data_IF_573867707466
#
_entry.id   IF_573867707466
#
_cell.length_a   1.000
_cell.length_b   1.000
_cell.length_c   1.000
_cell.angle_alpha   90.00
_cell.angle_beta   90.00
_cell.angle_gamma   90.00
#
_symmetry.space_group_name_H-M   'P 1'
#
loop_
_entity.id
_entity.type
_entity.pdbx_description
1 polymer ?
#
# COMPACT_ATOMS: atom_id res chain seq x y z
N UNK A 1 7.41 -2.22 -2.87
CA UNK A 1 7.15 -3.14 -2.25
C UNK A 1 5.82 -3.49 -2.25
N UNK A 2 5.55 -5.15 -1.78
CA UNK A 2 4.58 -5.70 -2.21
C UNK A 2 3.62 -5.86 -1.35
N UNK A 3 2.93 -6.08 -1.65
CA UNK A 3 1.05 -6.54 -0.44
C UNK A 3 0.83 -8.01 -0.69
N UNK A 4 0.56 -8.72 0.14
CA UNK A 4 -0.01 -9.33 0.38
C UNK A 4 -1.91 -9.37 0.46
N UNK A 5 -2.92 -10.23 -0.51
CA UNK A 5 -4.14 -10.31 -0.88
C UNK A 5 -4.39 -11.26 0.18
N UNK A 6 -4.96 -11.28 1.23
CA UNK A 6 -5.67 -12.06 2.22
C UNK A 6 -7.48 -12.45 1.82
N UNK A 7 -7.65 -13.66 1.72
CA UNK A 7 -9.04 -13.95 1.66
C UNK A 7 -9.60 -14.36 2.69
N UNK A 8 -10.67 -14.45 2.96
CA UNK A 8 -11.85 -14.99 3.99
C UNK A 8 -11.12 -16.49 4.44
N UNK A 9 -10.76 -17.44 3.39
CA UNK A 9 -10.17 -18.39 3.86
C UNK A 9 -9.06 -18.35 4.24
N UNK A 10 -8.54 -17.19 5.22
CA UNK A 10 -7.13 -17.25 5.65
C UNK A 10 -5.85 -17.83 4.66
N UNK A 11 -6.07 -17.50 3.66
CA UNK A 11 -4.91 -17.59 2.05
C UNK A 11 -4.56 -16.30 1.40
N UNK A 12 -3.71 -16.11 0.92
CA UNK A 12 -3.27 -15.39 -0.23
C UNK A 12 -3.30 -15.43 -1.89
N UNK A 13 -3.67 -14.80 -2.11
CA UNK A 13 -3.83 -14.45 -3.76
C UNK A 13 -2.33 -14.99 -4.12
N UNK A 14 -2.15 -15.85 -4.97
CA UNK A 14 -0.60 -16.50 -5.34
C UNK A 14 -0.72 -16.54 -6.63
N UNK A 15 0.39 -15.93 -7.45
CA UNK A 15 0.95 -16.26 -8.89
C UNK A 15 1.59 -17.16 -9.23
N UNK A 16 1.38 -18.40 -10.02
CA UNK A 16 2.43 -19.51 -10.15
C UNK A 16 3.24 -19.65 -11.37
N UNK A 17 4.72 -20.30 -11.66
CA UNK A 17 5.51 -19.71 -12.41
C UNK A 17 4.98 -19.71 -14.05
N UNK A 18 4.05 -21.18 -14.32
CA UNK A 18 3.48 -21.66 -14.94
C UNK A 18 2.27 -20.51 -15.75
N UNK A 19 1.68 -19.55 -15.11
CA UNK A 19 0.95 -18.57 -15.16
C UNK A 19 -0.54 -18.68 -14.25
N UNK A 20 -0.21 -19.78 -13.86
CA UNK A 20 -2.03 -19.84 -13.45
C UNK A 20 -2.15 -18.82 -11.87
N UNK A 21 -3.51 -18.61 -11.27
CA UNK A 21 -3.26 -18.47 -10.06
C UNK A 21 -4.38 -18.92 -9.20
N UNK A 22 -3.90 -18.56 -8.18
CA UNK A 22 -4.38 -19.91 -6.75
C UNK A 22 -4.49 -18.98 -5.54
N UNK A 23 -4.84 -19.69 -4.75
CA UNK A 23 -4.94 -19.59 -2.82
C UNK A 23 -3.85 -20.12 -2.46
N UNK A 24 -3.12 -19.57 -1.47
CA UNK A 24 -2.19 -20.48 -0.68
C UNK A 24 -2.19 -19.61 0.58
N UNK A 25 -1.76 -20.51 1.99
CA UNK A 25 -1.35 -19.84 3.32
C UNK A 25 0.26 -19.73 3.35
N UNK A 26 1.12 -19.39 2.11
CA UNK A 26 2.29 -18.98 2.04
C UNK A 26 2.29 -17.57 1.88
N UNK A 27 3.39 -17.06 2.70
CA UNK A 27 3.47 -15.35 2.60
C UNK A 27 5.07 -14.96 1.81
N UNK A 28 4.95 -16.15 0.61
CA UNK A 28 6.67 -16.22 0.19
C UNK A 28 6.21 -15.11 -1.09
N UNK A 29 7.13 -15.27 -2.12
CA UNK A 29 7.27 -14.39 -2.96
C UNK A 29 6.16 -14.34 -3.88
N UNK A 30 5.54 -15.06 -4.21
CA UNK A 30 4.64 -15.70 -5.06
C UNK A 30 2.65 -15.38 -4.63
N UNK A 31 3.19 -14.78 -3.36
CA UNK A 31 2.08 -14.39 -2.27
C UNK A 31 2.47 -13.04 -2.72
N UNK A 32 2.94 -12.58 -2.99
CA UNK A 32 3.47 -11.01 -2.74
C UNK A 32 3.57 -10.58 -4.25
N UNK A 33 2.26 -9.33 -4.27
CA UNK A 33 1.93 -8.50 -5.34
C UNK A 33 2.70 -7.05 -5.18
N UNK A 34 2.61 -6.70 -6.15
CA UNK A 34 3.24 -4.85 -6.52
C UNK A 34 1.99 -4.40 -6.95
N UNK A 35 1.15 -3.22 -6.31
CA UNK A 35 -0.02 -2.75 -6.86
C UNK A 35 1.11 -1.49 -7.84
N UNK A 36 0.52 -1.57 -9.21
CA UNK A 36 1.47 -0.56 -10.00
C UNK A 36 -0.07 0.58 -10.27
N UNK A 37 -0.24 1.81 -9.69
CA UNK A 37 -1.04 2.98 -10.46
C UNK A 37 -0.83 3.05 -12.05
N UNK A 38 -2.28 3.05 -12.30
CA UNK A 38 -2.36 3.30 -13.38
C UNK A 38 -3.04 4.81 -14.22
N UNK A 39 -3.77 5.39 -13.22
CA UNK A 39 -4.29 6.88 -13.26
C UNK A 39 -6.26 6.49 -12.76
N UNK A 40 -6.81 7.25 -12.92
CA UNK A 40 -8.24 7.00 -12.69
C UNK A 40 -8.61 5.89 -11.62
N UNK A 41 -8.14 5.75 -10.62
CA UNK A 41 -8.53 4.91 -9.46
C UNK A 41 -7.90 3.34 -10.01
N UNK A 42 -7.43 3.01 -11.07
CA UNK A 42 -7.23 1.84 -11.73
C UNK A 42 -5.61 1.63 -11.40
N UNK A 43 -5.78 -0.12 -11.24
CA UNK A 43 -3.92 -0.55 -10.67
C UNK A 43 -3.88 -2.05 -11.48
N UNK A 44 -2.37 -1.91 -11.90
CA UNK A 44 -2.16 -3.68 -12.37
C UNK A 44 -1.76 -3.99 -10.59
N UNK A 45 -1.84 -5.33 -10.99
CA UNK A 45 -1.54 -6.12 -9.63
C UNK A 45 -0.26 -7.41 -10.30
N UNK A 46 1.34 -6.72 -10.07
CA UNK A 46 2.08 -7.33 -10.78
C UNK A 46 2.85 -8.29 -9.94
N UNK A 47 3.10 -9.66 -10.06
CA UNK A 47 3.33 -10.77 -9.09
C UNK A 47 5.03 -10.78 -9.36
N UNK A 48 5.91 -11.65 -8.53
CA UNK A 48 6.97 -11.64 -8.39
C UNK A 48 7.75 -12.33 -9.84
N UNK A 49 6.70 -13.31 -10.74
CA UNK A 49 7.11 -13.13 -12.37
C UNK A 49 6.72 -12.44 -13.51
N UNK A 50 7.43 -10.78 -12.84
CA UNK A 50 6.54 -9.65 -13.71
C UNK A 50 5.85 -9.88 -14.65
N UNK A 51 4.61 -10.55 -14.20
CA UNK A 51 3.29 -10.77 -15.49
C UNK A 51 2.60 -10.01 -14.20
N UNK A 52 1.37 -9.45 -15.06
CA UNK A 52 -0.19 -9.16 -14.27
C UNK A 52 -1.36 -9.84 -14.29
N UNK A 53 -2.19 -9.79 -13.24
CA UNK A 53 -3.07 -10.23 -12.95
C UNK A 53 -4.16 -10.15 -14.09
N UNK A 54 -4.69 -10.98 -14.50
CA UNK A 54 -5.88 -10.69 -15.94
C UNK A 54 -6.79 -11.83 -15.66
N UNK A 55 -7.98 -11.23 -15.31
CA UNK A 55 -9.27 -11.38 -15.56
C UNK A 55 -9.70 -11.82 -17.33
N UNK A 56 -10.06 -13.06 -17.25
CA UNK A 56 -10.64 -13.22 -18.18
C UNK A 56 -12.25 -13.32 -18.53
N UNK A 57 -12.38 -13.57 -19.77
CA UNK A 57 -14.23 -13.35 -20.30
C UNK A 57 -15.24 -14.20 -19.94
N UNK A 58 -14.63 -15.32 -19.62
CA UNK A 58 -14.60 -16.66 -18.95
C UNK A 58 -14.58 -17.01 -17.09
N UNK A 59 -13.97 -15.33 -16.41
CA UNK A 59 -13.80 -14.96 -15.25
C UNK A 59 -12.94 -16.33 -14.99
N UNK A 60 -11.87 -17.08 -15.89
CA UNK A 60 -10.70 -17.30 -15.18
C UNK A 60 -9.93 -16.48 -14.80
N UNK A 61 -9.01 -16.67 -13.65
CA UNK A 61 -7.80 -15.95 -13.46
C UNK A 61 -6.41 -16.31 -14.14
N UNK A 62 -5.91 -15.84 -14.42
CA UNK A 62 -4.34 -16.32 -15.30
C UNK A 62 -3.48 -14.61 -14.70
N UNK A 63 -2.16 -14.85 -15.26
CA UNK A 63 -1.33 -14.29 -15.12
C UNK A 63 -0.67 -13.67 -16.42
N UNK A 64 -0.30 -12.97 -16.99
CA UNK A 64 0.84 -12.47 -18.37
C UNK A 64 1.56 -11.11 -18.41
N UNK A 65 2.15 -10.70 -19.41
CA UNK A 65 2.88 -9.57 -19.65
C UNK A 65 2.37 -8.51 -19.81
N UNK A 66 0.92 -9.03 -20.58
CA UNK A 66 0.38 -8.17 -21.14
C UNK A 66 -0.35 -6.87 -19.51
N UNK A 67 -0.20 -5.24 -20.07
CA UNK A 67 -0.99 -4.35 -18.70
C UNK A 67 -2.38 -3.63 -19.73
N UNK A 68 -2.69 -4.58 -20.69
CA UNK A 68 -3.97 -4.32 -21.36
C UNK A 68 -5.56 -4.23 -20.47
N UNK A 69 -6.45 -4.02 -21.03
CA UNK A 69 -8.07 -3.86 -20.32
C UNK A 69 -8.25 -4.76 -18.82
N UNK A 70 -7.92 -6.14 -19.51
CA UNK A 70 -8.13 -7.03 -18.44
C UNK A 70 -6.83 -7.56 -17.32
N UNK A 71 -6.52 -6.83 -17.36
CA UNK A 71 -5.21 -6.30 -16.61
C UNK A 71 -5.54 -5.73 -14.87
N UNK A 72 -6.01 -4.23 -15.86
CA UNK A 72 -6.59 -3.30 -15.27
C UNK A 72 -7.56 -3.80 -14.33
N UNK A 73 -7.35 -3.52 -12.69
CA UNK A 73 -8.51 -3.53 -11.51
C UNK A 73 -8.52 -2.40 -11.17
N UNK A 74 -9.85 -2.23 -10.70
CA UNK A 74 -10.40 -1.00 -9.65
C UNK A 74 -10.17 -1.57 -8.07
N UNK A 75 -9.64 -0.94 -7.35
CA UNK A 75 -9.88 -1.49 -5.57
C UNK A 75 -10.85 -0.53 -5.17
N UNK A 76 -12.22 -1.22 -4.76
CA UNK A 76 -13.16 -0.25 -4.26
C UNK A 76 -13.18 -1.07 -2.59
N UNK A 77 -12.98 0.09 -2.18
CA UNK A 77 -13.42 0.20 -0.11
C UNK A 77 -14.69 -0.64 0.04
N UNK A 78 -14.57 -1.56 1.11
CA UNK A 78 -16.09 -1.90 1.76
C UNK A 78 -16.28 -2.00 2.97
N UNK A 79 -15.40 -1.49 3.59
CA UNK A 79 -15.28 -0.78 4.83
C UNK A 79 -14.57 -1.60 5.51
N UNK A 80 -14.56 -1.92 6.80
CA UNK A 80 -13.27 -2.60 7.87
C UNK A 80 -11.74 -3.08 7.41
N UNK A 81 -11.43 -2.29 6.47
CA UNK A 81 -10.18 -2.80 5.45
C UNK A 81 -9.95 -3.68 4.70
N UNK A 82 -11.30 -3.63 4.44
CA UNK A 82 -11.90 -4.82 3.20
C UNK A 82 -11.45 -3.80 1.98
N UNK A 83 -11.49 -4.51 0.97
CA UNK A 83 -11.39 -4.24 -0.54
C UNK A 83 -12.20 -5.39 -1.47
N UNK A 84 -13.35 -5.15 -2.51
CA UNK A 84 -13.60 -5.80 -3.67
C UNK A 84 -12.79 -4.80 -4.94
N UNK A 85 -12.33 -6.05 -5.54
CA UNK A 85 -11.04 -5.83 -6.44
C UNK A 85 -11.77 -6.22 -8.09
N UNK A 86 -12.31 -5.09 -8.63
CA UNK A 86 -13.40 -5.41 -9.77
C UNK A 86 -12.49 -5.14 -11.08
N UNK A 87 -12.80 -6.46 -12.21
CA UNK A 87 -12.15 -6.43 -13.67
C UNK A 87 -12.92 -5.69 -13.92
N UNK A 88 -11.94 -5.26 -16.01
CA UNK A 88 -12.99 -4.83 -16.68
C UNK A 88 -13.99 -5.50 -17.10
N UNK A 89 -14.66 -6.71 -16.96
CA UNK A 89 -15.56 -7.37 -17.22
C UNK A 89 -16.57 -7.15 -16.13
N UNK A 90 -16.94 -6.10 -15.32
CA UNK A 90 -17.76 -5.97 -14.06
C UNK A 90 -17.84 -6.70 -13.05
N UNK A 91 -16.82 -7.84 -13.04
CA UNK A 91 -16.86 -8.76 -11.81
C UNK A 91 -16.09 -8.74 -11.03
N UNK A 92 -16.19 -9.46 -9.81
CA UNK A 92 -15.46 -8.75 -8.76
C UNK A 92 -14.43 -10.17 -8.49
N UNK A 93 -12.78 -9.86 -7.74
CA UNK A 93 -12.02 -10.97 -7.64
C UNK A 93 -12.27 -11.95 -6.77
N UNK A 94 -12.73 -13.33 -6.68
CA UNK A 94 -13.30 -13.91 -5.84
C UNK A 94 -12.20 -15.20 -5.66
N UNK A 95 -12.26 -15.64 -4.41
CA UNK A 95 -11.54 -16.53 -3.59
C UNK A 95 -12.58 -17.86 -3.06
N UNK A 96 -12.56 -18.93 -4.40
CA UNK A 96 -13.47 -19.62 -4.57
C UNK A 96 -12.79 -20.66 -3.62
N UNK A 97 -13.40 -21.91 -3.88
CA UNK A 97 -13.17 -23.90 -3.15
C UNK A 97 -12.12 -24.21 -3.83
N UNK A 98 -11.29 -24.83 -3.00
CA UNK A 98 -10.29 -25.50 -3.07
C UNK A 98 -9.07 -24.67 -3.99
N UNK A 99 -8.45 -23.99 -2.97
CA UNK A 99 -7.88 -22.45 -3.89
C UNK A 99 -7.69 -22.42 -5.12
N UNK A 100 -9.08 -22.01 -5.68
CA UNK A 100 -9.21 -21.81 -7.25
C UNK A 100 -9.42 -20.02 -6.82
N UNK A 101 -9.33 -19.47 -7.65
CA UNK A 101 -9.08 -17.88 -7.73
C UNK A 101 -10.07 -17.81 -9.27
N UNK A 102 -11.30 -17.03 -9.20
CA UNK A 102 -12.40 -17.09 -10.24
C UNK A 102 -12.85 -15.34 -10.34
N UNK A 103 -13.60 -14.81 -11.08
CA UNK A 103 -14.59 -13.73 -10.90
C UNK A 103 -15.89 -14.31 -10.42
N UNK A 104 -16.06 -13.12 -9.89
CA UNK A 104 -17.92 -13.00 -9.50
C UNK A 104 -18.81 -11.89 -9.49
N UNK A 105 -20.22 -12.09 -10.13
CA UNK A 105 -20.78 -10.89 -10.06
C UNK A 105 -21.22 -9.93 -9.04
N UNK A 106 -21.10 -10.68 -7.96
CA UNK A 106 -21.80 -10.63 -6.81
C UNK A 106 -20.92 -10.25 -5.57
N UNK A 107 -20.54 -9.15 -4.80
CA UNK A 107 -19.86 -9.15 -3.87
C UNK A 107 -20.48 -9.87 -2.30
N UNK A 108 -19.81 -10.99 -2.47
CA UNK A 108 -20.61 -11.45 -1.00
C UNK A 108 -18.89 -11.68 0.18
N UNK A 109 -19.02 -12.85 1.21
CA UNK A 109 -17.26 -12.57 1.70
C UNK A 109 -16.17 -13.40 1.06
N UNK A 110 -16.28 -13.93 -0.45
CA UNK A 110 -15.61 -14.53 -0.72
C UNK A 110 -14.73 -13.36 -1.71
N UNK A 111 -15.30 -12.41 -2.15
CA UNK A 111 -14.86 -11.14 -2.94
C UNK A 111 -14.51 -10.44 -2.32
N UNK A 112 -14.07 -10.01 -0.71
CA UNK A 112 -13.34 -9.33 -0.11
C UNK A 112 -12.15 -9.77 0.23
N UNK A 113 -11.44 -9.15 0.17
CA UNK A 113 -9.56 -9.23 0.14
C UNK A 113 -9.41 -8.10 1.54
N UNK A 114 -8.62 -8.42 2.05
CA UNK A 114 -7.61 -7.48 2.68
C UNK A 114 -6.39 -7.66 2.41
N UNK A 115 -6.23 -6.17 1.96
CA UNK A 115 -4.74 -5.50 1.39
C UNK A 115 -3.52 -5.38 2.76
N UNK A 116 -2.60 -6.40 2.88
CA UNK A 116 -1.67 -6.03 4.04
C UNK A 116 -0.20 -5.70 3.11
N UNK A 117 -0.39 -4.57 2.90
CA UNK A 117 1.13 -4.14 2.90
C UNK A 117 2.51 -4.29 3.43
N UNK A 118 3.28 -4.89 2.89
CA UNK A 118 4.89 -5.76 3.88
C UNK A 118 5.00 -3.76 4.94
N UNK A 119 4.65 -2.49 4.04
CA UNK A 119 5.06 -1.23 5.81
C UNK A 119 3.93 -1.50 6.63
N UNK A 120 2.64 -2.51 6.70
CA UNK A 120 1.37 -2.72 7.68
C UNK A 120 1.75 -3.56 8.95
N UNK A 121 1.83 -3.11 9.93
CA UNK A 121 2.35 -3.71 11.21
C UNK A 121 4.05 -4.24 11.53
N UNK A 122 4.94 -3.91 10.50
CA UNK A 122 6.21 -3.78 10.29
C UNK A 122 7.00 -2.70 10.93
N UNK A 123 7.70 -2.47 11.70
CA UNK A 123 8.88 -1.20 11.89
C UNK A 123 9.32 -1.36 10.75
N UNK A 124 10.12 -0.13 9.91
CA UNK A 124 10.17 0.01 8.58
C UNK A 124 11.03 1.69 8.98
N UNK A 125 12.08 2.09 8.02
CA UNK A 125 12.30 3.23 7.66
C UNK A 125 11.67 3.93 6.64
N UNK A 126 11.63 4.95 6.64
CA UNK A 126 11.18 5.73 5.23
C UNK A 126 12.56 7.09 5.01
N UNK A 127 13.13 6.53 4.26
CA UNK A 127 14.29 7.28 3.35
C UNK A 127 13.65 8.49 2.36
N UNK A 128 14.56 9.49 2.78
CA UNK A 128 13.73 10.45 1.53
C UNK A 128 14.98 10.73 0.43
N UNK A 129 14.75 11.76 -0.42
CA UNK A 129 15.34 11.78 -2.33
C UNK A 129 16.84 12.05 -1.03
N UNK A 130 16.71 12.49 -0.05
CA UNK A 130 18.52 13.31 0.32
C UNK A 130 19.31 12.14 0.89
N UNK A 131 19.10 10.81 0.72
CA UNK A 131 19.27 9.41 1.70
C UNK A 131 19.48 9.71 3.47
N UNK A 132 17.93 10.36 4.06
CA UNK A 132 18.16 10.68 5.05
C UNK A 132 16.52 10.31 5.45
N UNK A 133 16.48 9.71 6.97
CA UNK A 133 15.44 9.04 7.62
C UNK A 133 14.67 10.11 7.85
N UNK A 134 13.13 9.82 7.81
CA UNK A 134 12.15 10.65 8.63
C UNK A 134 12.40 9.89 10.30
N UNK A 135 12.33 10.80 11.00
CA UNK A 135 12.31 11.27 12.63
C UNK A 135 11.58 11.56 13.35
N UNK A 136 11.50 10.77 13.94
CA UNK A 136 10.11 11.55 15.19
C UNK A 136 10.52 11.20 16.74
N UNK A 137 10.89 12.60 17.18
CA UNK A 137 11.32 12.89 18.34
C UNK A 137 10.50 13.03 19.55
N UNK A 138 10.51 12.42 20.64
CA UNK A 138 9.87 12.76 22.13
C UNK A 138 9.06 14.32 22.01
N UNK A 139 9.88 15.38 21.69
CA UNK A 139 9.36 16.38 21.28
C UNK A 139 8.18 16.96 20.69
N UNK A 140 7.51 16.15 20.18
CA UNK A 140 6.59 16.27 18.92
C UNK A 140 7.41 16.23 17.47
N UNK A 141 8.90 16.68 17.69
CA UNK A 141 9.65 16.98 16.63
C UNK A 141 9.79 16.32 15.43
N UNK A 142 9.18 16.39 14.12
CA UNK A 142 9.30 15.12 13.36
C UNK A 142 10.45 16.47 11.87
N UNK A 143 11.80 15.25 11.74
CA UNK A 143 12.49 15.70 10.90
C UNK A 143 13.28 14.70 9.67
N UNK A 144 13.84 14.83 8.97
CA UNK A 144 14.87 14.06 8.37
C UNK A 144 16.22 14.12 8.94
N UNK A 145 16.83 13.14 9.71
CA UNK A 145 18.29 13.02 10.25
C UNK A 145 18.82 12.12 9.30
N UNK A 146 20.24 12.34 10.02
CA UNK A 146 21.44 11.26 9.45
C UNK A 146 21.25 9.79 8.65
N UNK A 147 22.26 9.16 8.09
CA UNK A 147 21.52 8.14 7.72
C UNK A 147 21.43 6.83 8.62
N UNK A 148 22.12 6.89 9.58
CA UNK A 148 21.96 5.85 10.97
C UNK A 148 20.42 5.27 11.04
N UNK A 149 20.27 4.45 11.33
CA UNK A 149 18.70 3.16 11.22
C UNK A 149 18.97 2.92 12.77
N UNK A 150 17.99 4.22 13.67
CA UNK A 150 18.14 3.63 15.36
C UNK A 150 16.51 4.04 15.65
N UNK A 151 16.22 3.76 16.92
CA UNK A 151 14.81 3.45 17.02
C UNK A 151 13.90 4.66 16.32
N UNK A 152 14.60 5.82 16.76
CA UNK A 152 13.80 7.35 16.16
C UNK A 152 13.42 7.37 14.84
N UNK A 153 13.96 6.22 13.89
CA UNK A 153 13.59 6.52 12.68
C UNK A 153 12.80 5.26 12.43
N UNK A 154 12.38 4.68 13.10
CA UNK A 154 11.04 3.52 13.08
C UNK A 154 9.60 3.74 12.91
N UNK A 155 9.20 3.45 12.17
CA UNK A 155 7.45 3.83 12.13
C UNK A 155 7.08 2.47 11.41
N UNK A 156 5.95 2.43 12.67
CA UNK A 156 5.05 1.44 11.75
C UNK A 156 3.53 2.10 11.29
N UNK A 157 3.11 1.72 9.91
CA UNK A 157 1.88 1.68 9.32
C UNK A 157 1.18 0.81 9.80
N UNK A 158 -0.29 1.18 10.92
CA UNK A 158 -1.19 1.07 10.87
C UNK A 158 -2.41 1.30 10.52
N UNK A 159 -3.40 0.17 9.96
CA UNK A 159 -4.77 0.69 8.98
C UNK A 159 -5.41 1.56 10.07
N UNK A 160 -5.96 2.66 9.14
CA UNK A 160 -7.20 3.51 9.91
C UNK A 160 -8.25 3.27 9.17
N UNK A 161 -8.34 2.62 7.70
CA UNK A 161 -9.60 1.96 7.22
C UNK A 161 -9.30 2.90 5.76
N UNK A 162 -10.76 2.68 4.96
CA UNK A 162 -11.01 3.15 3.65
C UNK A 162 -9.32 3.66 2.72
N UNK A 163 -8.26 2.31 2.83
CA UNK A 163 -6.60 2.66 2.50
C UNK A 163 -6.07 3.37 2.72
N UNK A 164 -6.20 4.03 4.37
CA UNK A 164 -5.46 4.92 5.27
C UNK A 164 -4.68 4.46 6.11
N UNK A 165 -3.89 4.94 6.52
CA UNK A 165 -2.71 4.12 7.19
C UNK A 165 -2.48 5.64 8.38
N UNK A 166 -2.13 5.29 9.69
CA UNK A 166 -1.34 6.12 10.69
C UNK A 166 -0.07 5.69 10.60
N UNK A 167 1.06 6.63 10.44
CA UNK A 167 2.32 6.03 10.85
C UNK A 167 2.79 6.33 12.27
N UNK A 168 2.70 5.56 13.07
CA UNK A 168 3.00 5.54 14.35
C UNK A 168 4.61 5.45 14.71
N UNK A 169 4.98 6.09 15.32
CA UNK A 169 6.82 6.29 15.24
C UNK A 169 6.56 5.31 16.76
N UNK A 170 8.29 5.01 17.27
CA UNK A 170 8.53 4.01 18.76
C UNK A 170 8.37 4.79 20.09
N UNK A 171 7.75 5.83 20.12
CA UNK A 171 6.93 6.38 21.64
C UNK A 171 5.86 6.48 21.71
N UNK A 172 5.22 6.09 20.63
CA UNK A 172 3.37 5.61 20.12
C UNK A 172 2.46 7.24 19.77
N UNK A 173 3.43 7.83 19.34
CA UNK A 173 2.86 8.84 18.35
C UNK A 173 2.32 8.70 16.97
N UNK A 174 1.76 9.12 16.77
CA UNK A 174 1.25 9.09 14.86
C UNK A 174 1.95 10.62 14.57
N UNK A 175 2.70 10.46 12.79
CA UNK A 175 2.61 11.18 12.37
C UNK A 175 1.72 12.09 11.91
N UNK A 176 1.26 13.47 11.80
CA UNK A 176 0.25 14.11 11.67
C UNK A 176 0.47 15.19 10.74
N UNK A 177 -0.16 15.67 9.94
CA UNK A 177 -0.33 16.86 8.72
C UNK A 177 -1.34 17.79 9.07
N UNK A 178 -1.18 19.39 9.17
CA UNK A 178 -2.26 20.32 9.57
C UNK A 178 -2.86 20.95 7.30
N UNK A 179 -3.28 21.42 7.95
CA UNK A 179 -4.07 21.84 6.69
C UNK A 179 -3.23 22.69 5.67
N UNK A 180 -2.03 23.63 6.71
CA UNK A 180 -1.22 24.35 6.47
C UNK A 180 0.20 23.61 5.92
N UNK A 181 0.43 22.29 6.03
CA UNK A 181 1.48 21.93 5.46
C UNK A 181 2.88 21.83 6.70
N UNK A 182 1.81 21.97 7.69
CA UNK A 182 3.19 21.60 9.24
C UNK A 182 2.78 20.42 9.60
N UNK A 183 4.06 19.29 9.77
CA UNK A 183 3.83 18.18 9.92
C UNK A 183 4.60 17.93 11.32
N UNK A 184 3.57 16.96 12.55
CA UNK A 184 4.18 17.06 13.54
C UNK A 184 3.52 15.48 14.29
N UNK A 185 4.10 15.40 15.57
CA UNK A 185 3.24 14.28 16.00
C UNK A 185 2.64 14.03 16.90
N UNK A 186 1.38 13.64 17.04
CA UNK A 186 0.02 13.27 17.25
C UNK A 186 -0.19 12.15 18.23
N UNK A 187 -0.92 12.14 19.80
CA UNK A 187 -1.21 10.96 20.25
C UNK A 187 -3.05 10.58 19.87
N UNK A 188 -3.52 11.33 19.04
CA UNK A 188 -5.02 11.07 18.34
C UNK A 188 -4.81 10.34 17.34
N UNK A 189 -5.56 9.47 16.76
CA UNK A 189 -6.09 9.12 15.57
C UNK A 189 -7.63 9.63 15.29
N UNK A 190 -7.06 10.94 14.47
CA UNK A 190 -7.60 11.40 13.71
C UNK A 190 -7.40 11.69 12.47
N UNK A 191 -8.56 12.63 11.19
CA UNK A 191 -8.07 12.94 10.15
C UNK A 191 -6.59 13.36 10.09
N UNK A 192 -6.49 14.30 10.90
CA UNK A 192 -4.84 15.08 10.50
C UNK A 192 -3.40 13.65 10.45
N UNK A 193 -3.76 12.70 11.26
CA UNK A 193 -3.28 11.58 11.17
C UNK A 193 -3.28 10.25 10.27
N UNK A 194 -4.58 10.65 9.45
CA UNK A 194 -4.55 9.83 8.22
C UNK A 194 -3.73 10.18 6.89
N UNK A 195 -3.35 8.73 6.74
CA UNK A 195 -2.37 8.91 5.27
C UNK A 195 -2.68 8.40 4.46
N UNK A 196 -2.95 8.25 2.83
CA UNK A 196 -2.83 7.56 1.94
C UNK A 196 -1.29 7.33 1.77
N UNK A 197 -1.04 5.94 1.26
CA UNK A 197 0.02 5.30 1.19
C UNK A 197 0.05 5.25 -0.23
N UNK A 198 0.31 6.26 -1.01
CA UNK A 198 0.44 5.67 -2.87
C UNK A 198 1.73 5.54 -3.25
N UNK A 199 1.50 4.23 -3.98
CA UNK A 199 2.81 3.89 -4.78
C UNK A 199 3.22 4.74 -6.40
N UNK A 200 4.79 4.94 -6.16
CA UNK A 200 4.84 5.78 -6.55
C UNK A 200 6.51 5.03 -7.24
N UNK A 201 6.49 4.53 -6.89
CA UNK A 201 7.70 3.57 -8.13
C UNK A 201 7.92 1.58 -7.25
N UNK A 202 8.94 1.98 -7.82
CA UNK A 202 9.31 0.29 -7.11
C UNK A 202 10.42 0.33 -5.91
N UNK A 203 9.64 0.14 -4.66
CA UNK A 203 10.02 0.20 -3.33
C UNK A 203 9.94 1.85 -2.87
N UNK A 204 9.18 2.55 -3.78
CA UNK A 204 9.22 4.38 -3.31
C UNK A 204 7.41 4.79 -3.30
N UNK A 205 7.11 5.56 -2.51
CA UNK A 205 5.93 5.81 -1.92
C UNK A 205 5.85 7.46 -1.77
N UNK A 206 4.66 7.75 -2.12
CA UNK A 206 4.11 9.22 -1.78
C UNK A 206 3.22 8.77 -0.16
N UNK A 207 3.23 9.72 0.57
CA UNK A 207 2.05 9.83 2.05
C UNK A 207 0.95 10.70 1.36
N UNK A 208 0.21 11.21 1.19
CA UNK A 208 -0.95 11.68 0.80
C UNK A 208 -1.67 12.03 2.03
N UNK A 209 -2.15 13.26 2.37
CA UNK A 209 -2.80 13.92 3.35
C UNK A 209 -4.30 13.56 2.88
N UNK A 210 -5.15 13.89 3.92
CA UNK A 210 -6.98 14.15 3.58
C UNK A 210 -6.90 15.54 2.52
N UNK A 211 -5.80 16.38 2.73
CA UNK A 211 -6.19 17.98 1.78
C UNK A 211 -5.20 17.68 0.63
N UNK A 212 -5.03 16.56 0.15
CA UNK A 212 -4.40 16.29 -1.24
C UNK A 212 -2.79 17.45 -1.34
N UNK A 213 -2.15 16.94 -0.54
CA UNK A 213 -0.72 17.56 -0.37
C UNK A 213 0.13 15.97 0.23
N UNK A 214 1.20 16.07 -0.04
CA UNK A 214 1.82 14.73 -0.19
C UNK A 214 3.33 15.08 0.91
N UNK A 215 4.16 14.18 1.75
CA UNK A 215 4.94 14.13 2.63
C UNK A 215 6.17 14.53 2.00
N UNK A 216 6.63 15.65 2.45
CA UNK A 216 8.23 15.97 1.74
C UNK A 216 8.93 16.30 2.37
N UNK A 217 10.29 15.99 2.06
CA UNK A 217 11.34 16.17 2.76
C UNK A 217 12.43 17.62 1.92
N UNK A 218 12.50 18.29 2.66
CA UNK A 218 13.13 19.89 2.95
C UNK A 218 14.96 19.47 2.89
N UNK A 219 15.49 19.77 2.00
CA UNK A 219 16.77 20.23 1.84
C UNK A 219 17.77 20.30 3.24
N UNK A 220 17.02 21.52 4.10
CA UNK A 220 17.40 21.77 5.20
C UNK A 220 16.88 20.87 6.12
N UNK A 221 16.09 19.96 6.22
CA UNK A 221 16.32 19.01 7.17
C UNK A 221 14.31 18.66 7.70
N UNK A 222 13.80 20.19 7.23
CA UNK A 222 12.38 19.94 7.55
C UNK A 222 11.51 18.96 7.37
N UNK A 223 10.44 18.71 7.70
CA UNK A 223 9.44 17.94 6.82
C UNK A 223 7.73 18.60 7.28
N UNK A 224 7.32 18.54 5.57
CA UNK A 224 6.28 19.57 5.78
C UNK A 224 5.73 18.71 4.24
N UNK A 225 4.32 19.13 4.38
CA UNK A 225 3.80 18.89 2.83
C UNK A 225 4.00 19.70 1.38
N UNK A 226 3.81 19.14 -0.05
CA UNK A 226 3.55 19.67 -1.07
C UNK A 226 2.51 19.04 -1.72
N UNK A 227 1.43 20.02 -2.82
CA UNK A 227 0.41 19.18 -3.62
C UNK A 227 1.28 18.57 -4.64
N UNK A 228 2.41 18.28 -4.92
CA UNK A 228 2.83 17.48 -6.45
C UNK A 228 3.48 16.94 -5.78
N UNK A 229 3.82 15.19 -6.63
CA UNK A 229 4.91 14.20 -6.14
C UNK A 229 5.96 14.66 -7.00
N UNK A 230 7.02 15.00 -6.58
CA UNK A 230 8.21 15.64 -6.70
C UNK A 230 9.42 14.41 -6.91
N UNK A 231 10.87 14.52 -6.73
CA UNK A 231 11.75 13.37 -6.23
C UNK A 231 11.56 13.47 -4.48
N UNK A 232 10.94 15.06 -3.88
CA UNK A 232 11.19 15.51 -2.43
C UNK A 232 10.21 14.61 -2.10
N UNK A 233 9.23 14.00 -2.42
CA UNK A 233 7.65 13.83 -1.93
C UNK A 233 7.88 11.86 -2.31
N UNK A 234 8.95 11.29 -2.98
CA UNK A 234 9.15 10.28 -3.27
C UNK A 234 10.00 9.36 -1.86
N UNK A 235 9.46 8.47 -1.04
CA UNK A 235 9.93 7.89 0.62
C UNK A 235 10.21 6.58 -0.43
N UNK A 236 11.51 6.05 -0.10
CA UNK A 236 11.78 4.74 -0.02
C UNK A 236 11.33 4.00 1.44
N UNK A 237 10.40 3.07 1.34
CA UNK A 237 10.31 2.27 2.77
C UNK A 237 11.38 1.57 2.73
N UNK A 238 12.07 0.75 3.68
CA UNK A 238 13.17 0.28 4.18
C UNK A 238 12.69 -0.85 5.44
N UNK A 239 12.43 -2.20 5.07
CA UNK A 239 12.16 -3.06 6.73
C UNK A 239 13.06 -2.41 7.70
N UNK A 240 12.78 -2.68 9.00
CA UNK A 240 13.75 -2.29 10.04
C UNK A 240 14.58 -3.68 10.82
#
# INVERSE_FOLDING_TARGET
MTSLFKSAHNHYLSGREDGSVSQSSNQQDWERWTLVPIGEGKYLLKSAHNKYLSARENGSITQVGNHEAWEQWTLHSIGNGKFSIKSAHNTHLRAGQDGKVNTSGSIGDWEQWTIISEFEGHPSFLRSHHGKYLTGKAGKEVKQKDKKKEDQQKWTALPSGNGKFFLKNTHGHFLSADPHGHVTLAEHQKEHEEWYVVPVGENKYAFRTAHNTYLKAEENGKIRTAANVGDWEKWTVEKS
#
